data_IF_073041465840
#
_entry.id   IF_073041465840
#
_cell.length_a   1.000
_cell.length_b   1.000
_cell.length_c   1.000
_cell.angle_alpha   90.00
_cell.angle_beta   90.00
_cell.angle_gamma   90.00
#
_symmetry.space_group_name_H-M   'P 1'
#
loop_
_entity.id
_entity.type
_entity.pdbx_description
1 polymer ?
#
# COMPACT_ATOMS: atom_id res chain seq x y z
N UNK A 1 58.12 42.70 -76.73
CA UNK A 1 58.33 42.77 -75.90
C UNK A 1 57.32 43.69 -74.68
N UNK A 2 56.87 42.36 -73.79
CA UNK A 2 56.01 43.19 -72.89
C UNK A 2 55.66 41.53 -72.29
N UNK A 3 55.65 41.52 -71.00
CA UNK A 3 55.63 40.79 -70.35
C UNK A 3 53.95 41.16 -69.22
N UNK A 4 53.38 40.17 -69.35
CA UNK A 4 51.70 40.23 -68.79
C UNK A 4 51.51 39.44 -67.45
N UNK A 5 51.05 40.44 -66.77
CA UNK A 5 51.64 39.51 -65.08
C UNK A 5 50.62 38.53 -64.89
N UNK A 6 51.22 37.33 -64.39
CA UNK A 6 50.08 36.22 -63.98
C UNK A 6 48.91 36.44 -62.71
N UNK A 7 47.33 35.70 -63.15
CA UNK A 7 46.77 36.10 -61.93
C UNK A 7 46.76 35.20 -60.93
N UNK A 8 47.38 35.04 -59.97
CA UNK A 8 47.08 34.34 -58.94
C UNK A 8 45.77 34.32 -58.37
N UNK A 9 44.82 33.02 -58.49
CA UNK A 9 43.70 33.24 -57.95
C UNK A 9 43.84 32.34 -56.78
N UNK A 10 43.51 33.17 -55.84
CA UNK A 10 43.11 32.96 -54.58
C UNK A 10 41.95 31.99 -54.22
N UNK A 11 41.84 30.50 -53.83
CA UNK A 11 40.83 30.02 -54.01
C UNK A 11 40.98 30.02 -51.87
N UNK A 12 39.66 30.34 -51.62
CA UNK A 12 38.80 30.61 -50.04
C UNK A 12 38.38 29.42 -49.78
N UNK A 13 39.20 28.55 -49.36
CA UNK A 13 38.34 26.81 -48.98
C UNK A 13 37.85 27.98 -47.57
N UNK A 14 36.51 27.81 -47.73
CA UNK A 14 35.25 27.97 -46.30
C UNK A 14 35.95 26.60 -45.29
N UNK A 15 36.18 26.55 -44.69
CA UNK A 15 35.44 24.85 -43.72
C UNK A 15 34.94 25.68 -43.07
N UNK A 16 33.26 24.77 -43.56
CA UNK A 16 32.30 24.44 -42.46
C UNK A 16 32.85 24.07 -40.99
N UNK A 17 32.94 24.27 -40.33
CA UNK A 17 33.11 23.83 -38.63
C UNK A 17 31.47 22.85 -38.42
N UNK A 18 31.57 21.85 -39.05
CA UNK A 18 29.98 20.84 -38.30
C UNK A 18 30.81 21.01 -36.40
N UNK A 19 30.00 21.65 -35.83
CA UNK A 19 30.07 21.40 -34.96
C UNK A 19 29.37 20.29 -34.36
N UNK A 20 29.51 19.11 -33.75
CA UNK A 20 28.78 18.02 -33.18
C UNK A 20 27.66 18.78 -32.68
N UNK A 21 26.17 18.54 -32.69
CA UNK A 21 24.99 18.98 -32.38
C UNK A 21 25.16 18.09 -31.03
N UNK A 22 25.99 18.12 -29.54
CA UNK A 22 25.03 17.49 -28.63
C UNK A 22 24.13 16.86 -28.27
N UNK A 23 23.90 15.88 -28.60
CA UNK A 23 22.83 15.41 -27.92
C UNK A 23 22.22 15.49 -27.00
N UNK A 24 22.07 16.74 -26.23
CA UNK A 24 21.73 16.78 -24.59
C UNK A 24 20.70 15.41 -24.62
N UNK A 25 21.43 14.61 -23.29
CA UNK A 25 20.74 13.77 -22.56
C UNK A 25 19.56 14.24 -21.70
N UNK A 26 18.88 14.92 -22.40
CA UNK A 26 17.64 15.69 -21.66
C UNK A 26 16.82 14.72 -21.63
N UNK A 27 16.16 14.02 -20.23
CA UNK A 27 14.54 13.93 -20.63
C UNK A 27 14.12 12.19 -20.90
N UNK A 28 15.17 11.16 -20.16
CA UNK A 28 14.68 10.29 -19.69
C UNK A 28 13.71 10.24 -19.24
N UNK A 29 11.91 10.28 -19.35
CA UNK A 29 10.44 10.48 -19.11
C UNK A 29 10.75 9.12 -18.52
N UNK A 30 11.32 9.08 -17.31
CA UNK A 30 11.15 7.61 -15.93
C UNK A 30 9.40 7.76 -15.77
N UNK A 31 8.82 6.91 -16.13
CA UNK A 31 7.05 6.89 -16.48
C UNK A 31 7.54 5.16 -15.28
N UNK A 32 7.43 5.54 -14.04
CA UNK A 32 7.17 4.26 -13.60
C UNK A 32 7.13 4.67 -12.04
N UNK A 33 7.14 3.97 -10.96
CA UNK A 33 7.38 4.28 -9.79
C UNK A 33 8.76 4.27 -9.57
N UNK A 34 8.58 5.41 -8.60
CA UNK A 34 10.40 5.96 -8.16
C UNK A 34 11.58 5.25 -7.46
N UNK A 35 10.93 4.35 -6.61
CA UNK A 35 11.22 3.13 -5.37
C UNK A 35 10.49 2.13 -5.88
N UNK A 36 11.31 0.75 -6.68
CA UNK A 36 11.13 0.11 -7.02
C UNK A 36 10.84 -1.13 -6.35
N UNK A 37 11.53 -1.32 -4.82
CA UNK A 37 11.68 -2.30 -3.73
C UNK A 37 10.07 -1.72 -2.85
N UNK A 38 9.59 -0.55 -3.11
CA UNK A 38 8.40 0.07 -2.14
C UNK A 38 7.07 -0.37 -3.02
N UNK A 39 7.43 -0.40 -4.52
CA UNK A 39 6.21 -1.07 -5.11
C UNK A 39 6.25 -2.81 -5.26
N UNK A 40 7.18 -3.32 -5.67
CA UNK A 40 7.57 -4.45 -5.39
C UNK A 40 7.59 -4.69 -3.63
N UNK A 41 7.63 -4.65 -3.34
CA UNK A 41 6.89 -4.56 -1.54
C UNK A 41 5.50 -5.13 -1.38
N UNK A 42 5.15 -3.86 -1.81
CA UNK A 42 3.41 -3.34 -1.85
C UNK A 42 2.74 -4.86 -2.64
N UNK A 43 3.24 -5.24 -3.81
CA UNK A 43 2.71 -6.15 -4.39
C UNK A 43 2.72 -7.77 -3.70
N UNK A 44 4.11 -8.00 -3.26
CA UNK A 44 4.19 -9.18 -2.35
C UNK A 44 3.50 -9.13 -1.28
N UNK A 45 3.00 -8.03 -0.39
CA UNK A 45 2.09 -8.14 0.58
C UNK A 45 0.42 -8.11 0.22
N UNK A 46 -0.03 -7.61 -0.91
CA UNK A 46 -0.96 -7.87 -1.72
C UNK A 46 -1.15 -9.45 -2.15
N UNK A 47 -0.19 -10.14 -2.42
CA UNK A 47 0.01 -11.14 -2.68
C UNK A 47 -0.16 -12.26 -1.76
N UNK A 48 -0.02 -12.08 -0.48
CA UNK A 48 -0.05 -12.70 0.95
C UNK A 48 1.76 -13.31 1.04
N UNK A 49 2.62 -12.85 0.10
CA UNK A 49 3.80 -13.34 0.13
C UNK A 49 4.50 -12.15 1.73
N UNK A 50 4.08 -12.37 2.95
CA UNK A 50 4.30 -11.36 3.66
C UNK A 50 5.57 -11.17 3.79
N UNK A 51 6.55 -12.00 4.22
CA UNK A 51 7.98 -12.00 4.42
C UNK A 51 8.92 -10.97 3.28
N UNK A 52 8.47 -11.78 2.21
CA UNK A 52 9.06 -11.01 1.45
C UNK A 52 8.77 -9.50 1.12
N UNK A 53 7.43 -9.01 1.17
CA UNK A 53 7.06 -7.56 1.42
C UNK A 53 7.75 -7.25 2.32
N UNK A 54 7.93 -7.52 3.32
CA UNK A 54 8.43 -6.97 4.66
C UNK A 54 10.06 -6.82 3.88
N UNK A 55 11.15 -7.61 3.23
CA UNK A 55 12.13 -7.66 3.65
C UNK A 55 12.46 -6.26 2.21
N UNK A 56 11.97 -6.20 1.04
CA UNK A 56 11.37 -5.75 0.02
C UNK A 56 11.07 -4.22 0.40
N UNK A 57 9.91 -3.37 1.74
CA UNK A 57 9.75 -2.89 2.25
C UNK A 57 10.64 -1.98 2.67
N UNK A 58 11.25 -2.62 3.35
CA UNK A 58 12.67 -2.47 4.44
C UNK A 58 13.57 -1.61 3.32
N UNK A 59 13.74 -2.30 2.26
CA UNK A 59 15.26 -1.29 1.73
C UNK A 59 14.53 -0.69 0.91
N UNK A 60 13.16 -0.31 0.16
CA UNK A 60 12.73 0.63 -0.07
C UNK A 60 12.85 2.09 1.23
N UNK A 61 12.43 1.61 2.33
CA UNK A 61 12.39 2.47 3.19
C UNK A 61 14.07 3.08 3.45
N UNK A 62 15.14 2.72 3.25
CA UNK A 62 16.26 2.79 3.22
C UNK A 62 16.22 4.26 2.06
N UNK A 63 15.64 3.81 1.01
CA UNK A 63 16.32 4.76 -0.22
C UNK A 63 15.01 5.31 -0.66
N UNK A 64 14.25 5.64 0.25
CA UNK A 64 12.72 6.20 0.18
C UNK A 64 13.34 8.06 0.33
N UNK A 65 12.63 8.50 -0.82
CA UNK A 65 13.25 9.54 -1.05
C UNK A 65 11.87 11.02 -1.05
N UNK A 66 11.91 11.60 0.00
CA UNK A 66 10.57 12.53 0.29
C UNK A 66 9.37 12.01 1.43
N UNK A 67 9.19 12.80 2.03
CA UNK A 67 7.89 11.94 2.86
C UNK A 67 6.60 11.08 2.49
N UNK A 68 6.19 11.09 1.34
CA UNK A 68 5.37 9.97 0.45
C UNK A 68 5.73 9.09 0.45
N UNK A 69 6.91 8.49 -0.16
CA UNK A 69 7.71 7.52 -0.36
C UNK A 69 8.05 6.81 1.24
N UNK A 70 8.29 7.59 2.34
CA UNK A 70 8.60 6.94 3.89
C UNK A 70 7.13 6.79 4.56
N UNK A 71 6.23 7.65 4.17
CA UNK A 71 4.65 7.01 4.96
C UNK A 71 4.81 5.77 4.06
N UNK A 72 4.15 5.89 2.89
CA UNK A 72 4.13 4.32 2.26
C UNK A 72 5.26 3.05 2.61
N UNK A 73 5.93 3.39 2.84
CA UNK A 73 6.68 2.21 3.48
C UNK A 73 6.50 1.82 4.74
N UNK A 74 6.66 2.95 5.90
CA UNK A 74 5.99 2.36 6.70
C UNK A 74 4.69 2.36 7.52
N UNK A 75 3.14 2.27 6.59
CA UNK A 75 2.57 1.93 6.20
C UNK A 75 2.26 0.51 5.68
N UNK A 76 3.40 -0.41 4.90
CA UNK A 76 3.22 -0.99 4.39
C UNK A 76 3.97 -2.50 4.99
N UNK A 77 5.28 -1.81 6.08
CA UNK A 77 5.88 -2.59 6.73
C UNK A 77 4.69 -2.92 8.38
N UNK A 78 3.87 -1.62 8.73
CA UNK A 78 2.69 -1.72 9.79
C UNK A 78 1.95 -3.07 9.58
N UNK A 79 1.75 -2.85 7.92
CA UNK A 79 0.73 -4.24 7.29
C UNK A 79 1.61 -5.36 7.65
N UNK A 80 2.81 -5.58 6.60
CA UNK A 80 3.46 -6.87 6.76
C UNK A 80 3.89 -7.02 7.60
N UNK A 81 4.05 -6.06 9.04
CA UNK A 81 4.73 -7.22 10.32
C UNK A 81 3.56 -7.99 11.03
N UNK A 82 2.29 -7.28 10.79
CA UNK A 82 0.99 -7.79 11.02
C UNK A 82 0.54 -9.22 10.53
N UNK A 83 0.71 -9.41 8.95
CA UNK A 83 0.29 -10.18 8.08
C UNK A 83 1.20 -11.68 8.78
N UNK A 84 2.94 -11.38 9.30
CA UNK A 84 3.74 -12.12 9.89
C UNK A 84 3.80 -12.28 11.56
N UNK A 85 2.97 -11.98 11.98
CA UNK A 85 2.45 -11.79 13.78
C UNK A 85 3.42 -11.25 14.18
N UNK A 86 4.33 -10.45 13.77
CA UNK A 86 5.37 -9.26 14.41
C UNK A 86 4.64 -8.15 15.28
N UNK A 87 3.65 -7.94 16.26
CA UNK A 87 2.79 -7.25 16.58
C UNK A 87 3.88 -5.75 17.61
N UNK A 88 4.69 -6.47 17.93
CA UNK A 88 5.50 -5.28 18.28
C UNK A 88 6.09 -4.41 17.39
N UNK A 89 6.90 -5.20 16.03
CA UNK A 89 7.02 -4.40 15.13
C UNK A 89 6.22 -3.57 14.52
N UNK A 90 5.03 -4.32 14.51
CA UNK A 90 4.33 -3.78 13.66
C UNK A 90 3.81 -2.51 14.24
N UNK A 91 3.94 -2.53 15.30
CA UNK A 91 2.92 -1.64 16.52
C UNK A 91 4.68 -0.27 16.38
N UNK A 92 5.32 -0.67 16.12
CA UNK A 92 6.34 0.64 16.01
C UNK A 92 6.24 0.88 14.75
N UNK A 93 6.16 0.80 13.85
CA UNK A 93 6.15 0.98 13.00
C UNK A 93 4.57 2.16 12.23
N UNK A 94 3.57 1.44 12.74
CA UNK A 94 2.50 2.05 12.57
C UNK A 94 2.49 3.65 13.87
N UNK A 95 3.23 3.93 14.60
CA UNK A 95 3.34 4.60 15.47
C UNK A 95 4.50 5.55 14.90
N UNK A 96 5.53 5.37 14.29
CA UNK A 96 6.33 6.19 13.33
C UNK A 96 5.83 6.61 11.75
N UNK A 97 4.92 5.95 11.46
CA UNK A 97 3.68 6.82 10.67
C UNK A 97 2.94 7.66 11.12
N UNK A 98 2.18 7.58 12.45
CA UNK A 98 1.19 8.43 12.67
C UNK A 98 2.06 9.37 13.30
N UNK A 99 3.29 9.06 14.08
CA UNK A 99 4.09 10.81 14.49
C UNK A 99 4.55 11.37 13.28
N UNK A 100 4.73 11.25 12.27
CA UNK A 100 5.07 11.56 10.89
C UNK A 100 4.14 12.25 9.78
N UNK A 101 2.71 11.69 10.20
CA UNK A 101 1.48 12.12 9.60
C UNK A 101 -0.24 11.63 10.58
N UNK A 102 -0.14 12.53 11.31
CA UNK A 102 -1.48 12.20 12.27
C UNK A 102 -2.52 12.25 11.59
N UNK A 103 -2.92 12.56 10.09
CA UNK A 103 -4.34 12.47 9.68
C UNK A 103 -3.96 11.11 8.43
N UNK A 104 -3.26 9.80 8.77
CA UNK A 104 -3.15 9.40 7.92
C UNK A 104 -4.02 7.78 8.29
N UNK A 105 -4.97 7.69 8.19
CA UNK A 105 -5.99 6.82 7.86
C UNK A 105 -5.77 5.23 8.09
N UNK A 106 -5.15 4.93 7.25
CA UNK A 106 -4.60 3.63 6.98
C UNK A 106 -3.37 3.15 8.61
N UNK A 107 -2.63 4.03 9.03
CA UNK A 107 -2.18 3.89 10.24
C UNK A 107 -3.01 3.74 11.41
N UNK A 108 -3.98 4.24 11.64
CA UNK A 108 -4.83 4.23 12.64
C UNK A 108 -5.50 3.16 12.72
N UNK A 109 -5.95 2.53 11.23
CA UNK A 109 -6.34 1.13 10.55
C UNK A 109 -6.23 -0.50 11.44
N UNK A 110 -4.72 0.34 10.86
CA UNK A 110 -3.72 -1.12 11.27
C UNK A 110 -3.58 -1.31 12.84
N UNK A 111 -3.17 0.16 13.60
CA UNK A 111 -2.49 0.06 14.79
C UNK A 111 -3.74 -0.29 15.69
N UNK A 112 -5.05 0.18 15.33
CA UNK A 112 -6.06 -0.55 15.87
C UNK A 112 -6.17 -1.91 16.03
N UNK A 113 -6.29 -2.47 14.77
CA UNK A 113 -6.13 -4.03 14.50
C UNK A 113 -5.17 -4.84 15.19
N UNK A 114 -3.82 -4.08 15.50
CA UNK A 114 -3.34 -4.85 16.21
C UNK A 114 -3.61 -4.59 17.98
N UNK A 115 -4.73 -3.70 18.27
CA UNK A 115 -4.07 -3.21 19.64
C UNK A 115 -5.93 -4.84 19.77
N UNK A 116 -6.83 -4.77 19.00
CA UNK A 116 -8.00 -5.72 18.87
C UNK A 116 -7.13 -7.20 19.01
N UNK A 117 -6.06 -7.53 18.84
CA UNK A 117 -5.40 -8.98 18.65
C UNK A 117 -4.55 -8.92 20.25
N UNK A 118 -4.20 -7.52 20.68
CA UNK A 118 -3.60 -7.77 21.49
C UNK A 118 -4.77 -7.31 23.02
N UNK A 119 -5.90 -7.46 22.63
CA UNK A 119 -7.05 -6.99 23.41
C UNK A 119 -7.15 -5.94 24.10
N UNK A 120 -6.14 -5.08 23.58
CA UNK A 120 -6.56 -3.52 24.33
C UNK A 120 -7.44 -2.57 23.62
N UNK A 121 -8.58 -2.99 24.10
CA UNK A 121 -9.67 -2.78 22.80
C UNK A 121 -10.06 -1.33 23.48
N UNK A 122 -9.92 -0.17 24.55
CA UNK A 122 -9.81 1.22 24.38
C UNK A 122 -9.36 1.72 23.81
N UNK A 123 -7.41 1.26 23.29
CA UNK A 123 -7.17 1.86 22.09
C UNK A 123 -7.35 1.42 20.67
N UNK A 124 -7.72 0.18 20.35
CA UNK A 124 -8.15 0.11 19.55
C UNK A 124 -9.38 0.53 19.19
N UNK A 125 -10.71 1.24 19.94
CA UNK A 125 -11.95 2.17 20.04
C UNK A 125 -11.34 3.28 19.11
N UNK A 126 -10.11 4.39 19.83
CA UNK A 126 -9.69 5.89 20.01
C UNK A 126 -9.35 5.66 18.54
N UNK A 127 -8.25 4.63 17.86
CA UNK A 127 -7.83 4.48 16.77
C UNK A 127 -9.31 4.05 15.57
N UNK A 128 -9.77 2.99 15.64
CA UNK A 128 -10.51 3.32 14.81
C UNK A 128 -11.75 4.50 14.42
N UNK A 129 -12.25 5.27 15.68
CA UNK A 129 -12.95 6.53 15.95
C UNK A 129 -11.96 7.64 15.18
N UNK A 130 -10.72 7.84 15.28
CA UNK A 130 -9.79 8.32 14.35
C UNK A 130 -9.81 8.53 13.00
N UNK A 131 -9.55 6.74 13.12
CA UNK A 131 -9.06 6.28 11.00
C UNK A 131 -11.00 6.58 10.54
N UNK A 132 -11.64 6.68 11.04
CA UNK A 132 -13.14 6.79 10.58
C UNK A 132 -14.09 8.03 10.31
N UNK A 133 -12.54 9.31 11.54
CA UNK A 133 -12.98 10.73 11.09
C UNK A 133 -12.18 10.97 9.98
N UNK A 134 -11.04 10.65 10.04
CA UNK A 134 -10.48 10.97 8.49
C UNK A 134 -10.98 10.09 6.82
N UNK A 135 -11.51 8.91 6.91
CA UNK A 135 -11.86 8.24 5.94
C UNK A 135 -13.30 7.34 6.63
N UNK A 136 -14.20 7.82 6.21
CA UNK A 136 -15.63 7.03 6.94
C UNK A 136 -15.89 5.88 5.79
N UNK A 137 -15.57 6.14 4.66
CA UNK A 137 -15.48 5.44 3.59
C UNK A 137 -14.74 4.15 3.57
N UNK A 138 -13.60 4.04 4.47
CA UNK A 138 -12.63 2.83 3.95
C UNK A 138 -12.87 1.74 4.46
N UNK A 139 -13.30 0.76 3.63
CA UNK A 139 -13.71 -0.73 3.86
C UNK A 139 -13.08 -1.68 4.67
N UNK A 140 -11.57 -1.43 4.88
CA UNK A 140 -10.73 -1.91 6.12
C UNK A 140 -11.04 -1.77 7.10
N UNK A 141 -11.61 -0.32 7.64
CA UNK A 141 -12.05 0.64 8.75
C UNK A 141 -13.11 -0.52 9.33
N UNK A 142 -14.16 -0.77 8.62
CA UNK A 142 -15.11 -1.77 8.63
C UNK A 142 -14.94 -2.68 9.27
N UNK A 143 -14.04 -3.26 8.46
CA UNK A 143 -13.82 -5.28 8.97
C UNK A 143 -13.24 -4.62 10.17
N UNK A 144 -11.94 -3.95 10.45
CA UNK A 144 -11.64 -3.86 12.09
C UNK A 144 -12.77 -3.55 12.66
N UNK A 145 -13.39 -2.38 12.58
CA UNK A 145 -14.71 -2.16 13.69
C UNK A 145 -15.24 -3.48 13.59
N UNK A 146 -15.72 -4.50 12.67
CA UNK A 146 -16.41 -5.72 12.91
C UNK A 146 -15.31 -6.62 13.60
N UNK A 147 -14.55 -6.66 13.46
CA UNK A 147 -13.84 -7.64 14.37
C UNK A 147 -13.45 -7.42 16.25
N UNK A 148 -13.80 -5.74 15.89
CA UNK A 148 -13.69 -5.54 17.61
C UNK A 148 -15.45 -5.69 18.22
N UNK A 149 -15.99 -4.96 17.14
CA UNK A 149 -17.27 -5.57 17.78
C UNK A 149 -17.55 -6.83 18.28
N UNK A 150 -17.25 -8.12 17.19
CA UNK A 150 -17.30 -9.60 17.56
C UNK A 150 -16.17 -10.18 19.02
N UNK A 151 -15.41 -9.03 19.05
CA UNK A 151 -14.46 -9.32 20.29
C UNK A 151 -14.72 -8.98 21.56
N UNK A 152 -16.16 -7.53 21.44
CA UNK A 152 -16.61 -6.70 22.42
C UNK A 152 -17.50 -7.05 22.78
N UNK A 153 -18.68 -7.72 22.31
CA UNK A 153 -19.77 -7.51 21.71
C UNK A 153 -20.47 -9.11 21.15
N UNK A 154 -19.88 -10.03 21.71
CA UNK A 154 -20.50 -11.20 21.06
C UNK A 154 -21.72 -11.69 21.08
N UNK A 155 -22.22 -11.41 19.93
CA UNK A 155 -23.77 -12.03 19.72
C UNK A 155 -24.07 -13.51 20.37
N UNK A 156 -24.67 -13.59 21.03
CA UNK A 156 -25.18 -15.27 21.50
C UNK A 156 -26.06 -15.70 20.54
N UNK A 157 -26.02 -16.17 19.75
CA UNK A 157 -26.59 -16.82 18.30
C UNK A 157 -28.04 -16.95 18.80
N UNK A 158 -28.75 -16.46 18.95
CA UNK A 158 -30.47 -16.68 18.81
C UNK A 158 -30.59 -17.99 17.78
N UNK A 159 -31.16 -18.88 18.12
CA UNK A 159 -31.03 -19.96 17.15
C UNK A 159 -32.38 -20.54 17.87
N UNK A 160 -33.22 -19.60 17.01
CA UNK A 160 -35.19 -19.97 17.18
C UNK A 160 -35.42 -21.17 16.23
N UNK A 161 -35.07 -22.30 16.98
CA UNK A 161 -35.77 -23.52 16.12
C UNK A 161 -37.00 -23.42 15.99
N UNK A 162 -37.66 -22.80 14.47
CA UNK A 162 -38.93 -23.18 14.06
C UNK A 162 -39.64 -24.61 14.02
N UNK A 163 -39.98 -25.05 15.24
CA UNK A 163 -40.48 -26.40 15.30
C UNK A 163 -41.68 -26.92 14.34
N UNK A 164 -42.39 -25.59 13.74
CA UNK A 164 -43.18 -25.64 12.88
C UNK A 164 -43.34 -26.31 11.51
N UNK A 165 -42.10 -26.35 11.26
CA UNK A 165 -41.82 -27.47 9.87
C UNK A 165 -41.43 -28.81 10.04
N UNK A 166 -40.82 -29.53 11.08
CA UNK A 166 -41.22 -30.88 11.66
C UNK A 166 -42.36 -31.59 11.39
N UNK A 167 -43.57 -31.03 11.57
CA UNK A 167 -44.84 -31.35 12.02
C UNK A 167 -45.40 -32.12 10.77
N UNK A 168 -45.43 -31.34 9.60
CA UNK A 168 -45.87 -31.84 8.66
C UNK A 168 -45.10 -33.14 7.58
N UNK A 169 -44.55 -33.92 8.01
CA UNK A 169 -43.91 -34.92 7.61
C UNK A 169 -44.49 -36.36 7.60
N UNK A 170 -45.33 -36.46 8.98
CA UNK A 170 -46.03 -37.41 10.20
C UNK A 170 -47.61 -38.35 9.65
N UNK A 171 -48.01 -37.42 8.61
CA UNK A 171 -49.19 -38.04 8.54
C UNK A 171 -49.75 -38.19 7.16
N UNK A 172 -48.85 -39.62 6.74
CA UNK A 172 -50.06 -40.49 5.46
C UNK A 172 -49.16 -41.45 5.25
N UNK A 173 -48.90 -42.77 6.33
CA UNK A 173 -49.04 -43.91 6.44
C UNK A 173 -50.48 -44.49 6.41
N UNK A 174 -51.27 -44.57 5.30
CA UNK A 174 -52.90 -45.02 5.60
C UNK A 174 -52.38 -46.69 4.98
N UNK A 175 -52.27 -47.77 6.34
CA UNK A 175 -52.67 -48.64 5.81
C UNK A 175 -53.69 -49.25 5.01
N UNK A 176 -53.61 -49.87 3.88
CA UNK A 176 -54.60 -50.66 3.19
C UNK A 176 -54.37 -52.24 3.78
N UNK A 177 -55.10 -52.92 4.29
CA UNK A 177 -55.27 -54.42 3.92
C UNK A 177 -55.70 -55.12 2.96
#
# INVERSE_FOLDING_TARGET
>A
MMSGPAAFAIALVTAVLLTPVAWSEENKVVIGPRNLDLAEGAQELLAGNAKEGVELTLRGLQSAHGKRERESALSNLCAGYIMIDRLDSALMYCNMLLMSNDRHWRGYNNRALIYVMLKEYEKAEKDLAMGQEINPNARTLKVVKGMFMDATQPVSPNIVIDDRKTRKTNISVKEEG
#
